data_IF_271151052718
#
_entry.id   IF_271151052718
#
_cell.length_a   1.000
_cell.length_b   1.000
_cell.length_c   1.000
_cell.angle_alpha   90.00
_cell.angle_beta   90.00
_cell.angle_gamma   90.00
#
_symmetry.space_group_name_H-M   'P 1'
#
loop_
_entity.id
_entity.type
_entity.pdbx_description
1 polymer ?
#
# COMPACT_ATOMS: atom_id res chain seq x y z
N UNK A 1 -13.74 -14.16 -12.88
CA UNK A 1 -12.21 -13.82 -12.78
C UNK A 1 -12.55 -12.49 -12.12
N UNK A 2 -12.00 -11.48 -11.62
CA UNK A 2 -12.02 -10.51 -11.34
C UNK A 2 -10.77 -9.38 -12.43
N UNK A 3 -11.28 -8.58 -12.79
CA UNK A 3 -10.05 -7.53 -13.41
C UNK A 3 -9.71 -6.60 -12.88
N UNK A 4 -9.22 -7.16 -11.91
CA UNK A 4 -8.84 -5.92 -10.94
C UNK A 4 -7.22 -5.27 -11.42
N UNK A 5 -7.59 -3.88 -11.64
CA UNK A 5 -6.46 -3.04 -11.73
C UNK A 5 -5.75 -2.87 -10.66
N UNK A 6 -3.87 -2.67 -10.58
CA UNK A 6 -3.22 -2.57 -9.96
C UNK A 6 -2.48 -1.57 -9.96
N UNK A 7 -1.93 -0.22 -9.49
CA UNK A 7 -1.23 0.71 -9.43
C UNK A 7 -0.55 0.76 -8.19
N UNK A 8 1.01 1.06 -8.95
CA UNK A 8 1.88 0.85 -7.98
C UNK A 8 3.18 2.03 -8.30
N UNK A 9 3.89 2.13 -7.45
CA UNK A 9 5.14 3.27 -7.78
C UNK A 9 5.67 2.39 -8.98
N UNK A 10 7.16 2.30 -8.76
CA UNK A 10 8.20 1.60 -10.14
C UNK A 10 8.62 0.68 -8.87
N UNK A 11 8.58 0.41 -8.25
CA UNK A 11 9.42 -0.44 -6.99
C UNK A 11 9.09 -1.86 -7.42
N UNK A 12 10.81 -2.69 -7.96
CA UNK A 12 10.68 -3.73 -8.51
C UNK A 12 10.11 -4.93 -8.09
N UNK A 13 9.78 -5.12 -7.29
CA UNK A 13 8.91 -6.68 -6.64
C UNK A 13 7.67 -6.33 -7.69
N UNK A 14 6.97 -5.30 -7.81
CA UNK A 14 5.48 -5.31 -8.09
C UNK A 14 5.18 -6.40 -9.13
N UNK A 15 5.98 -6.47 -9.99
CA UNK A 15 5.40 -6.92 -11.57
C UNK A 15 5.52 -8.65 -11.20
N UNK A 16 6.39 -8.78 -10.32
CA UNK A 16 6.33 -10.14 -10.24
C UNK A 16 4.74 -10.96 -9.43
N UNK A 17 3.98 -9.82 -8.62
CA UNK A 17 3.24 -9.83 -7.56
C UNK A 17 2.10 -9.69 -8.89
N UNK A 18 1.96 -8.95 -9.72
CA UNK A 18 0.99 -8.82 -10.57
C UNK A 18 0.50 -9.99 -11.66
N UNK A 19 1.96 -10.61 -11.97
CA UNK A 19 1.64 -11.87 -12.81
C UNK A 19 1.55 -12.96 -11.99
N UNK A 20 1.70 -12.85 -10.26
CA UNK A 20 1.04 -14.02 -9.50
C UNK A 20 0.35 -13.97 -9.07
N UNK A 21 -0.54 -13.16 -9.07
CA UNK A 21 -1.77 -12.70 -8.97
C UNK A 21 -3.02 -12.53 -9.99
N UNK A 22 -2.52 -12.39 -11.63
CA UNK A 22 -3.32 -12.24 -12.90
C UNK A 22 -3.81 -10.68 -12.77
N UNK A 23 -2.97 -9.90 -11.81
CA UNK A 23 -3.62 -8.36 -12.04
C UNK A 23 -2.94 -7.34 -13.23
N UNK A 24 -4.30 -6.78 -13.72
CA UNK A 24 -3.79 -5.81 -14.75
C UNK A 24 -2.77 -4.88 -14.26
N UNK A 25 -1.13 -4.45 -14.11
CA UNK A 25 -0.37 -3.70 -13.33
C UNK A 25 -0.44 -2.47 -14.22
N UNK A 26 0.02 -1.59 -13.44
CA UNK A 26 -0.33 -0.33 -14.07
C UNK A 26 0.75 0.58 -13.18
N UNK A 27 1.71 1.76 -13.58
CA UNK A 27 2.86 2.16 -12.45
C UNK A 27 2.94 3.35 -13.07
N UNK A 28 2.39 4.10 -11.84
CA UNK A 28 2.97 5.36 -11.74
C UNK A 28 4.63 5.81 -11.03
N UNK A 29 5.45 6.40 -12.81
CA UNK A 29 6.78 7.06 -12.72
C UNK A 29 7.11 8.00 -11.95
N UNK A 30 7.26 7.91 -10.63
CA UNK A 30 8.03 9.42 -9.81
C UNK A 30 9.08 9.82 -9.93
N UNK A 31 9.79 9.25 -11.23
CA UNK A 31 10.77 10.58 -11.65
C UNK A 31 10.51 11.14 -12.97
N UNK A 32 8.94 10.98 -13.47
CA UNK A 32 8.22 11.96 -14.42
C UNK A 32 7.18 12.46 -13.78
N UNK A 33 6.38 11.97 -12.84
CA UNK A 33 5.62 12.64 -11.61
C UNK A 33 4.83 12.06 -10.77
N UNK A 34 4.53 12.43 -9.50
CA UNK A 34 3.86 11.90 -8.40
C UNK A 34 2.67 11.72 -9.09
N UNK A 35 2.20 11.72 -10.05
CA UNK A 35 0.70 11.58 -10.14
C UNK A 35 0.56 10.91 -12.18
N UNK A 36 0.19 9.82 -12.20
CA UNK A 36 -0.11 9.89 -13.42
C UNK A 36 -1.04 10.48 -14.43
N UNK A 37 -0.99 10.35 -15.99
CA UNK A 37 -1.61 11.08 -16.79
C UNK A 37 -3.58 10.64 -16.72
N UNK A 38 -3.52 9.62 -16.25
CA UNK A 38 -5.01 9.45 -15.50
C UNK A 38 -5.45 9.94 -14.44
N UNK A 39 -4.72 10.83 -13.48
CA UNK A 39 -4.87 11.82 -12.31
C UNK A 39 -5.14 10.53 -11.19
N UNK A 40 -4.03 8.99 -11.57
CA UNK A 40 -3.90 8.54 -10.03
C UNK A 40 -2.75 8.45 -9.82
N UNK A 41 -2.88 8.48 -7.97
CA UNK A 41 -1.83 8.54 -7.07
C UNK A 41 -2.12 7.94 -6.30
N UNK A 42 -0.32 7.28 -6.22
CA UNK A 42 -0.03 6.42 -4.73
C UNK A 42 0.54 6.60 -3.39
N UNK A 43 0.94 8.33 -3.73
CA UNK A 43 1.09 8.68 -2.45
C UNK A 43 0.42 8.61 -1.01
N UNK A 44 -1.31 8.32 -0.96
CA UNK A 44 -2.20 8.31 -0.35
C UNK A 44 -2.11 6.92 0.54
N UNK A 45 -1.70 5.55 -0.18
CA UNK A 45 -1.16 4.48 0.56
C UNK A 45 0.37 4.76 0.99
N UNK A 46 1.35 5.25 0.11
CA UNK A 46 2.29 5.62 0.90
C UNK A 46 2.58 6.39 2.40
N UNK A 47 1.71 7.42 3.00
CA UNK A 47 1.41 8.22 3.72
C UNK A 47 0.31 7.16 5.02
N UNK A 48 -0.54 6.19 4.36
CA UNK A 48 -0.97 5.36 5.31
C UNK A 48 0.19 4.48 5.79
N UNK A 49 1.25 4.14 5.11
CA UNK A 49 2.18 2.75 5.59
C UNK A 49 3.03 3.78 6.91
N UNK A 50 3.49 4.93 6.25
CA UNK A 50 4.50 6.10 6.86
C UNK A 50 3.46 6.18 8.42
N UNK A 51 2.58 6.65 8.20
CA UNK A 51 1.68 6.49 9.92
C UNK A 51 1.54 5.48 10.83
N UNK A 52 0.75 3.90 10.24
CA UNK A 52 1.22 2.82 10.25
C UNK A 52 2.35 2.29 10.74
N UNK A 53 3.62 2.46 10.09
CA UNK A 53 4.82 2.43 11.11
C UNK A 53 5.63 3.22 12.20
N UNK A 54 4.63 4.27 12.26
CA UNK A 54 5.02 5.54 13.40
C UNK A 54 3.90 4.93 14.27
N UNK A 55 2.94 4.70 14.36
CA UNK A 55 1.68 4.38 15.50
C UNK A 55 2.60 2.53 16.02
N UNK A 56 3.17 1.84 15.12
CA UNK A 56 3.88 0.20 15.57
C UNK A 56 5.00 0.90 16.04
N UNK A 57 5.93 1.82 16.39
CA UNK A 57 6.86 2.14 16.69
C UNK A 57 6.67 2.63 18.25
N UNK A 58 5.61 3.55 17.85
CA UNK A 58 5.11 4.44 19.42
C UNK A 58 4.89 3.49 20.42
N UNK A 59 4.00 2.04 19.75
CA UNK A 59 3.95 1.15 20.64
C UNK A 59 4.86 0.36 21.22
N UNK A 60 6.18 0.64 20.81
CA UNK A 60 7.54 -0.96 21.09
C UNK A 60 7.32 -1.60 20.04
N UNK A 61 7.03 -1.77 18.84
CA UNK A 61 6.82 -2.92 17.80
C UNK A 61 5.30 -3.67 18.48
N UNK A 62 4.83 -4.74 17.53
CA UNK A 62 3.73 -5.60 17.85
C UNK A 62 4.37 -7.05 17.53
N UNK A 63 4.02 -7.82 18.61
CA UNK A 63 3.99 -9.71 18.35
C UNK A 63 3.63 -9.89 17.08
N UNK A 64 4.21 -10.72 16.53
CA UNK A 64 4.11 -11.01 15.24
C UNK A 64 2.59 -12.13 14.88
N UNK A 65 2.23 -12.42 16.12
CA UNK A 65 1.27 -13.32 16.30
C UNK A 65 -0.48 -12.15 16.18
N UNK A 66 -0.08 -11.33 16.57
CA UNK A 66 -0.83 -9.70 17.03
C UNK A 66 -1.20 -9.13 15.77
N UNK A 67 -0.47 -9.43 14.69
CA UNK A 67 -0.16 -8.38 13.64
C UNK A 67 -1.85 -7.98 13.18
N UNK A 68 -2.54 -9.20 13.14
CA UNK A 68 -3.67 -9.24 12.60
C UNK A 68 -4.90 -8.34 12.99
N UNK A 69 -4.68 -8.45 14.44
CA UNK A 69 -5.95 -7.94 15.13
C UNK A 69 -5.64 -6.60 15.29
N UNK A 70 -4.09 -5.77 15.56
CA UNK A 70 -3.73 -4.53 15.52
C UNK A 70 -3.58 -4.06 14.25
N UNK A 71 -3.60 -4.19 13.47
CA UNK A 71 -4.40 -3.82 11.99
C UNK A 71 -5.49 -3.53 11.75
N UNK A 72 -6.33 -4.44 12.05
CA UNK A 72 -8.16 -4.31 12.58
C UNK A 72 -7.98 -3.29 13.66
N UNK A 73 -7.86 -2.94 14.65
CA UNK A 73 -8.08 -2.02 15.74
C UNK A 73 -7.27 -0.92 15.13
N UNK A 74 -6.44 -0.65 14.29
CA UNK A 74 -5.60 0.29 13.73
C UNK A 74 -6.18 0.87 12.71
N UNK A 75 -6.45 0.44 12.01
CA UNK A 75 -7.42 0.93 10.32
C UNK A 75 -8.99 1.49 10.66
N UNK A 76 -9.84 0.66 12.09
CA UNK A 76 -11.10 1.05 12.72
C UNK A 76 -10.52 2.40 13.03
N UNK A 77 -9.98 2.53 14.09
CA UNK A 77 -9.28 3.84 14.70
C UNK A 77 -9.32 5.27 13.94
N UNK A 78 -8.55 4.88 12.30
CA UNK A 78 -8.30 5.68 11.38
C UNK A 78 -9.30 5.97 10.66
N UNK A 79 -10.89 4.81 10.53
CA UNK A 79 -11.70 5.11 9.28
C UNK A 79 -12.73 6.12 10.69
N UNK A 80 -12.60 6.93 11.34
CA UNK A 80 -13.27 7.92 11.95
C UNK A 80 -12.72 9.03 12.26
#
# INVERSE_FOLDING_TARGET
RVNSIFFTDGYPSYPAIAENLSLQHHIVNHSEGFVNKDRIHTNNIEGFWSYLKLEMRRQGGVLRNNIDEWLADFTFRKAI
#
